data_IF_474869260584
#
_entry.id   IF_474869260584
#
_cell.length_a   1.000
_cell.length_b   1.000
_cell.length_c   1.000
_cell.angle_alpha   90.00
_cell.angle_beta   90.00
_cell.angle_gamma   90.00
#
_symmetry.space_group_name_H-M   'P 1'
#
loop_
_entity.id
_entity.type
_entity.pdbx_description
1 polymer ?
#
# COMPACT_ATOMS: atom_id res chain seq x y z
N UNK A 1 -4.19 -16.30 18.05
CA UNK A 1 -3.57 -15.78 16.72
C UNK A 1 -3.39 -14.52 16.75
N UNK A 2 -2.17 -13.71 17.17
CA UNK A 2 -1.69 -12.40 17.32
C UNK A 2 -1.74 -11.69 15.97
N UNK A 3 -2.66 -10.97 15.22
CA UNK A 3 -2.73 -10.11 14.50
C UNK A 3 -2.19 -8.62 14.47
N UNK A 4 -1.71 -7.73 13.67
CA UNK A 4 -1.23 -6.56 13.92
C UNK A 4 -1.86 -6.18 12.62
N UNK A 5 -2.42 -4.81 12.60
CA UNK A 5 -3.28 -4.26 11.69
C UNK A 5 -2.79 -2.83 11.72
N UNK A 6 -2.28 -2.10 10.46
CA UNK A 6 -1.55 -1.06 9.92
C UNK A 6 -2.31 -0.57 9.68
N UNK A 7 -3.43 0.94 9.54
CA UNK A 7 -4.42 1.86 8.88
C UNK A 7 -3.41 3.02 7.94
N UNK A 8 -4.37 3.24 7.07
CA UNK A 8 -3.24 4.38 6.19
C UNK A 8 -4.49 4.91 5.76
N UNK A 9 -5.18 6.20 5.96
CA UNK A 9 -6.38 7.04 5.47
C UNK A 9 -5.40 8.20 4.22
N UNK A 10 -6.65 8.19 3.05
CA UNK A 10 -5.78 9.38 2.01
C UNK A 10 -4.55 9.17 2.06
N UNK A 11 -3.99 7.81 1.28
CA UNK A 11 -3.02 7.45 -0.02
C UNK A 11 -3.25 8.08 -0.65
N UNK A 12 -1.90 9.12 -1.63
CA UNK A 12 -2.17 9.58 -2.79
C UNK A 12 -1.94 8.18 -4.02
N UNK A 13 -1.07 7.22 -3.81
CA UNK A 13 -0.83 6.09 -4.27
C UNK A 13 -0.03 5.22 -3.80
N UNK A 14 0.32 3.80 -4.30
CA UNK A 14 1.13 2.77 -3.81
C UNK A 14 1.71 2.40 -5.29
N UNK A 15 3.01 2.14 -5.01
CA UNK A 15 3.93 1.22 -5.71
C UNK A 15 4.28 -0.06 -5.10
N UNK A 16 3.99 -0.87 -5.88
CA UNK A 16 3.89 -2.79 -5.77
C UNK A 16 5.49 -2.89 -6.85
N UNK A 17 6.66 -3.06 -5.94
CA UNK A 17 7.70 -3.66 -6.88
C UNK A 17 7.83 -5.44 -6.87
N UNK A 18 8.08 -5.71 -7.53
CA UNK A 18 8.04 -7.46 -7.14
C UNK A 18 9.28 -8.23 -6.46
N UNK A 19 9.12 -9.15 -5.35
CA UNK A 19 10.19 -9.38 -4.69
C UNK A 19 10.21 -10.99 -4.80
N UNK A 20 11.06 -11.87 -4.35
CA UNK A 20 11.48 -13.37 -4.55
C UNK A 20 10.01 -13.94 -4.21
N UNK A 21 9.48 -13.42 -3.07
CA UNK A 21 8.45 -14.26 -2.22
C UNK A 21 7.03 -13.04 -2.03
N UNK A 22 7.14 -11.85 -2.66
CA UNK A 22 5.83 -11.19 -2.95
C UNK A 22 5.85 -10.46 -3.06
N UNK A 23 5.53 -9.18 -2.68
CA UNK A 23 5.99 -7.37 -3.67
C UNK A 23 6.21 -6.83 -2.08
N UNK A 24 7.36 -5.75 -2.13
CA UNK A 24 7.63 -4.76 -1.75
C UNK A 24 6.61 -3.41 -2.08
N UNK A 25 5.80 -2.86 -0.76
CA UNK A 25 4.85 -1.91 -0.75
C UNK A 25 5.57 -1.11 -0.65
N UNK A 26 5.08 0.39 -1.28
CA UNK A 26 5.80 1.56 -1.00
C UNK A 26 4.70 2.54 -1.09
N UNK A 27 4.09 3.02 0.29
CA UNK A 27 2.88 3.97 0.13
C UNK A 27 3.35 5.21 -0.16
N UNK A 28 2.86 5.79 -0.81
CA UNK A 28 2.85 7.50 -0.44
C UNK A 28 1.83 8.41 -0.34
N UNK A 29 1.96 8.78 0.54
CA UNK A 29 1.00 10.09 1.29
C UNK A 29 1.22 11.51 0.53
N UNK A 30 -0.14 12.05 0.48
CA UNK A 30 0.39 13.35 -0.35
C UNK A 30 -0.09 14.41 0.58
N UNK A 31 1.56 15.00 1.17
CA UNK A 31 1.70 15.84 2.68
C UNK A 31 2.03 17.08 1.72
N UNK A 32 0.47 17.68 2.70
CA UNK A 32 0.71 19.30 2.34
C UNK A 32 1.17 20.31 3.02
N UNK A 33 2.57 20.62 2.73
CA UNK A 33 3.71 21.59 3.80
C UNK A 33 4.02 22.83 2.88
N UNK A 34 3.12 23.87 3.46
CA UNK A 34 2.93 25.46 3.37
C UNK A 34 2.78 26.15 2.09
N UNK A 35 1.56 25.36 1.83
CA UNK A 35 1.18 25.55 0.67
C UNK A 35 1.93 24.85 -0.72
N UNK A 36 2.48 23.99 -0.43
CA UNK A 36 3.08 23.25 -1.78
C UNK A 36 2.93 21.30 -1.21
N UNK A 37 2.57 20.92 -2.54
CA UNK A 37 2.09 19.43 -2.18
C UNK A 37 3.69 18.83 -2.41
N UNK A 38 3.85 17.88 -0.90
CA UNK A 38 5.15 16.90 -1.15
C UNK A 38 4.05 15.37 -1.25
N UNK A 39 5.15 14.99 -1.52
CA UNK A 39 5.24 13.35 -1.70
C UNK A 39 5.71 12.41 -0.35
N UNK A 40 5.25 12.41 0.57
CA UNK A 40 6.35 11.29 1.68
C UNK A 40 5.80 9.77 1.50
N UNK A 41 6.66 9.19 1.58
CA UNK A 41 7.15 7.69 1.62
C UNK A 41 7.18 7.16 3.25
N UNK A 42 6.28 6.37 3.20
CA UNK A 42 5.49 6.14 4.26
C UNK A 42 6.04 5.10 5.24
N UNK A 43 5.97 4.05 4.48
CA UNK A 43 7.00 2.71 4.43
C UNK A 43 7.32 0.97 3.85
N UNK A 44 7.75 0.55 3.87
CA UNK A 44 8.01 -0.51 2.85
C UNK A 44 7.90 -1.92 3.69
N UNK A 45 6.51 -2.37 3.10
CA UNK A 45 6.42 -3.61 3.60
C UNK A 45 6.48 -5.04 2.52
N UNK A 46 6.66 -5.71 2.92
CA UNK A 46 6.93 -7.28 2.34
C UNK A 46 5.39 -7.65 2.47
N UNK A 47 4.64 -7.77 0.83
CA UNK A 47 3.29 -8.44 1.44
C UNK A 47 2.90 -9.25 0.28
N UNK A 48 2.49 -10.69 0.33
CA UNK A 48 1.91 -12.32 -0.38
C UNK A 48 0.77 -11.85 -1.06
N UNK A 49 -0.03 -11.22 -0.58
CA UNK A 49 -1.40 -10.80 -1.23
C UNK A 49 -1.92 -9.64 -0.81
N UNK A 50 -2.92 -8.86 -2.30
CA UNK A 50 -3.36 -7.60 -1.85
C UNK A 50 -4.94 -7.65 -2.61
N UNK A 51 -5.62 -7.93 -1.44
CA UNK A 51 -7.23 -7.32 -2.22
C UNK A 51 -7.29 -5.19 -2.69
N UNK A 52 -7.49 -5.01 -3.77
CA UNK A 52 -7.91 -3.93 -4.33
C UNK A 52 -9.55 -3.80 -4.66
N UNK A 53 -10.02 -2.47 -3.99
CA UNK A 53 -11.37 -2.07 -4.79
C UNK A 53 -11.46 -0.71 -4.72
N UNK A 54 -12.20 -0.30 -5.67
CA UNK A 54 -12.09 1.04 -5.82
C UNK A 54 -10.70 2.27 -6.66
N UNK A 55 -9.95 1.02 -6.89
CA UNK A 55 -8.30 1.59 -7.43
C UNK A 55 -8.32 1.46 -9.10
N UNK A 56 -7.61 2.29 -9.56
CA UNK A 56 -6.91 1.92 -11.09
C UNK A 56 -5.59 1.38 -10.22
N UNK A 57 -4.96 0.49 -11.93
CA UNK A 57 -4.00 -0.30 -11.61
C UNK A 57 -3.17 -0.18 -12.95
N UNK A 58 -2.23 0.35 -12.47
CA UNK A 58 -1.16 0.75 -13.97
C UNK A 58 0.25 -0.61 -13.89
N UNK A 59 0.07 -1.17 -15.07
CA UNK A 59 1.54 -2.05 -14.79
C UNK A 59 2.27 -1.13 -15.60
N UNK A 60 3.45 -1.06 -14.94
CA UNK A 60 4.68 -0.84 -15.70
C UNK A 60 5.22 -1.55 -15.22
N UNK A 61 7.27 -1.63 -16.19
CA UNK A 61 7.67 -2.59 -16.60
C UNK A 61 8.77 -2.23 -14.95
N UNK A 62 8.42 -3.52 -14.49
CA UNK A 62 9.30 -4.02 -13.17
C UNK A 62 8.50 -3.04 -11.77
N UNK A 63 7.38 -2.75 -11.99
CA UNK A 63 6.27 -2.08 -10.73
C UNK A 63 4.90 -2.25 -11.32
N UNK A 64 3.95 -2.31 -10.47
CA UNK A 64 2.94 -1.94 -10.33
C UNK A 64 2.65 -0.54 -9.87
N UNK A 65 1.36 0.19 -10.10
CA UNK A 65 1.18 1.69 -9.67
C UNK A 65 -0.53 1.62 -9.35
N UNK A 66 -0.87 1.94 -7.88
CA UNK A 66 -2.46 1.35 -7.82
C UNK A 66 -2.48 2.84 -7.04
N UNK A 67 -3.54 3.43 -7.51
CA UNK A 67 -4.29 4.89 -7.11
C UNK A 67 -5.43 4.89 -7.06
N UNK A 68 -6.25 5.49 -5.90
CA UNK A 68 -7.57 5.26 -5.64
C UNK A 68 -8.50 6.27 -6.41
N UNK A 69 -9.49 5.49 -6.90
CA UNK A 69 -10.58 6.33 -7.78
C UNK A 69 -11.31 6.83 -6.96
N UNK A 70 -11.82 6.74 -5.80
CA UNK A 70 -12.12 7.80 -4.84
C UNK A 70 -11.79 7.60 -3.40
N UNK A 71 -11.75 7.94 -2.65
CA UNK A 71 -11.69 8.13 -0.77
C UNK A 71 -11.65 6.80 -0.55
N UNK A 72 -10.79 5.88 -0.27
CA UNK A 72 -10.88 4.44 0.75
C UNK A 72 -9.30 4.25 1.54
N UNK A 73 -9.39 3.54 1.85
CA UNK A 73 -8.98 2.90 3.42
C UNK A 73 -7.40 2.06 2.89
N UNK A 74 -6.12 2.25 2.94
CA UNK A 74 -5.43 0.56 3.19
C UNK A 74 -5.32 -0.06 4.39
N UNK A 75 -5.24 -1.02 4.18
CA UNK A 75 -4.87 -1.92 5.63
C UNK A 75 -3.52 -2.81 5.87
N UNK A 76 -3.05 -2.96 5.74
CA UNK A 76 -1.79 -3.88 5.97
C UNK A 76 -2.62 -5.20 7.40
N UNK A 77 -2.64 -6.04 7.43
CA UNK A 77 -2.76 -7.18 8.23
C UNK A 77 -1.22 -7.76 7.66
N UNK A 78 -1.04 -8.28 9.49
CA UNK A 78 0.13 -9.00 9.43
C UNK A 78 -0.35 -10.40 10.77
N UNK A 79 -0.05 -11.42 9.96
CA UNK A 79 -0.55 -12.61 10.68
C UNK A 79 1.12 -12.74 10.83
N UNK A 80 1.60 -12.37 12.65
CA UNK A 80 2.58 -12.87 13.58
C UNK A 80 2.91 -14.52 13.41
N UNK A 81 1.77 -15.16 13.28
CA UNK A 81 2.26 -16.83 13.38
C UNK A 81 3.07 -16.95 12.31
N UNK A 82 2.31 -17.04 11.30
CA UNK A 82 3.14 -16.84 9.71
C UNK A 82 3.71 -16.15 8.68
N UNK A 83 3.67 -14.91 9.68
CA UNK A 83 4.79 -14.28 9.71
C UNK A 83 4.26 -13.56 7.65
N UNK A 84 3.15 -13.41 7.65
CA UNK A 84 2.36 -13.32 6.67
C UNK A 84 2.14 -11.55 6.72
N UNK A 85 1.86 -10.70 5.51
CA UNK A 85 1.04 -9.41 5.17
C UNK A 85 0.07 -9.82 3.82
N UNK A 86 -1.01 -9.01 4.60
CA UNK A 86 -1.83 -9.16 3.48
C UNK A 86 -2.34 -7.56 3.48
N UNK A 87 -2.53 -7.16 2.19
CA UNK A 87 -2.68 -5.68 2.00
C UNK A 87 -4.12 -6.05 1.87
N UNK A 88 -5.03 -4.90 1.94
CA UNK A 88 -6.17 -4.38 1.16
C UNK A 88 -7.10 -3.11 1.56
N UNK A 89 -7.50 -3.10 0.13
CA UNK A 89 -7.52 -1.08 0.07
C UNK A 89 -9.16 -1.47 -0.24
N UNK A 90 -10.42 -0.80 0.22
CA UNK A 90 -11.05 -0.71 0.67
C UNK A 90 -12.12 0.49 0.73
#
# INVERSE_FOLDING_TARGET
>A
MVKKTVTYDRFHRIELSPEREGWQVTIILEVSKEGKKEEAVVTEEAVRSAKLEGCTVELMPGRMVITPAREVTLKIHHDIENNTRTMEIS
#
